data_IF_622106057211
#
_entry.id   IF_622106057211
#
_cell.length_a   1.000
_cell.length_b   1.000
_cell.length_c   1.000
_cell.angle_alpha   90.00
_cell.angle_beta   90.00
_cell.angle_gamma   90.00
#
_symmetry.space_group_name_H-M   'P 1'
#
loop_
_entity.id
_entity.type
_entity.pdbx_description
1 polymer ?
#
# COMPACT_ATOMS: atom_id res chain seq x y z
N UNK A 1 29.32 -24.73 -17.81
CA UNK A 1 27.82 -24.51 -17.62
C UNK A 1 27.17 -25.42 -17.00
N UNK A 2 26.20 -24.64 -16.01
CA UNK A 2 25.63 -25.46 -14.51
C UNK A 2 25.45 -24.51 -13.24
N UNK A 3 26.04 -23.28 -13.09
CA UNK A 3 26.51 -22.73 -11.80
C UNK A 3 24.80 -21.20 -11.92
N UNK A 4 24.16 -21.39 -11.16
CA UNK A 4 22.94 -20.20 -11.28
C UNK A 4 23.10 -19.45 -10.99
N UNK A 5 24.02 -18.55 -10.75
CA UNK A 5 24.89 -17.33 -10.00
C UNK A 5 26.19 -17.12 -9.52
N UNK A 6 26.47 -15.84 -10.06
CA UNK A 6 27.83 -15.49 -9.23
C UNK A 6 27.92 -16.06 -7.44
N UNK A 7 26.25 -15.40 -7.10
CA UNK A 7 26.68 -15.76 -5.43
C UNK A 7 26.65 -17.45 -5.39
N UNK A 8 26.21 -18.30 -6.10
CA UNK A 8 26.15 -19.77 -6.33
C UNK A 8 27.23 -20.08 -6.62
N UNK A 9 27.79 -19.81 -7.08
CA UNK A 9 29.50 -20.41 -7.61
C UNK A 9 30.35 -19.91 -6.19
N UNK A 10 30.05 -18.72 -5.88
CA UNK A 10 31.03 -18.27 -4.38
C UNK A 10 30.67 -19.53 -2.95
N UNK A 11 28.87 -19.75 -3.18
CA UNK A 11 28.98 -20.98 -2.20
C UNK A 11 29.36 -22.18 -2.36
N UNK A 12 29.25 -22.85 -3.34
CA UNK A 12 29.92 -23.89 -3.87
C UNK A 12 31.58 -23.81 -3.87
N UNK A 13 32.01 -22.86 -4.53
CA UNK A 13 33.63 -22.76 -4.95
C UNK A 13 34.46 -22.63 -3.64
N UNK A 14 33.77 -21.42 -3.07
CA UNK A 14 34.41 -20.45 -1.86
C UNK A 14 33.95 -21.25 -0.46
N UNK A 15 32.65 -21.76 -0.76
CA UNK A 15 32.48 -22.84 0.52
C UNK A 15 31.61 -22.25 1.63
N UNK A 16 31.45 -20.98 1.24
CA UNK A 16 30.64 -19.71 2.24
C UNK A 16 28.80 -19.85 1.91
N UNK A 17 28.18 -19.53 3.26
CA UNK A 17 26.70 -19.66 2.78
C UNK A 17 26.48 -18.98 1.93
N UNK A 18 25.15 -19.34 1.40
CA UNK A 18 24.27 -18.25 -0.27
C UNK A 18 24.08 -17.30 0.55
N UNK A 19 23.80 -16.85 1.88
CA UNK A 19 23.50 -15.58 2.48
C UNK A 19 24.27 -15.01 2.15
N UNK A 20 26.34 -15.06 2.60
CA UNK A 20 27.18 -14.25 2.76
C UNK A 20 27.90 -13.94 1.70
N UNK A 21 27.55 -15.29 0.67
CA UNK A 21 27.83 -15.04 -0.95
C UNK A 21 26.99 -13.94 -1.67
N UNK A 22 25.79 -13.60 -1.41
CA UNK A 22 24.43 -13.02 -1.86
C UNK A 22 24.91 -11.21 -1.39
N UNK A 23 25.61 -10.98 -0.22
CA UNK A 23 25.74 -10.05 0.60
C UNK A 23 27.33 -9.57 0.08
N UNK A 24 28.15 -10.32 -0.59
CA UNK A 24 29.86 -10.64 -1.07
C UNK A 24 29.36 -9.92 -2.33
N UNK A 25 28.45 -9.99 -3.23
CA UNK A 25 28.17 -10.06 -4.38
C UNK A 25 27.21 -8.35 -4.79
N UNK A 26 26.63 -8.67 -3.13
CA UNK A 26 25.92 -6.91 -3.29
C UNK A 26 26.70 -6.31 -3.20
N UNK A 27 27.76 -5.75 -2.37
CA UNK A 27 28.84 -4.87 -2.04
C UNK A 27 29.72 -4.68 -3.43
N UNK A 28 30.54 -5.89 -4.02
CA UNK A 28 31.38 -5.90 -4.97
C UNK A 28 30.08 -5.02 -6.21
N UNK A 29 28.97 -4.89 -6.46
CA UNK A 29 28.66 -4.51 -7.48
C UNK A 29 28.09 -2.98 -7.36
N UNK A 30 27.79 -3.00 -5.97
CA UNK A 30 27.51 -1.17 -5.50
C UNK A 30 29.30 -0.36 -5.59
N UNK A 31 29.96 -0.76 -5.48
CA UNK A 31 31.96 -0.20 -5.00
C UNK A 31 32.08 0.34 -6.23
N UNK A 32 31.96 0.01 -7.44
CA UNK A 32 32.14 0.33 -9.25
C UNK A 32 31.40 2.15 -8.77
N UNK A 33 30.58 2.44 -8.24
CA UNK A 33 29.62 3.83 -8.21
C UNK A 33 29.74 4.46 -7.16
N UNK A 34 30.56 3.95 -6.27
CA UNK A 34 30.89 4.81 -4.94
C UNK A 34 32.83 5.13 -4.78
N UNK A 35 33.22 6.03 -5.38
CA UNK A 35 34.76 6.09 -5.69
C UNK A 35 35.44 6.22 -4.40
N UNK A 36 34.69 6.92 -3.76
CA UNK A 36 35.60 7.41 -1.75
C UNK A 36 35.55 6.23 -1.37
N UNK A 37 34.36 5.67 -0.89
CA UNK A 37 33.99 4.27 -0.18
C UNK A 37 35.15 3.41 -0.91
N UNK A 38 35.04 2.74 -1.99
CA UNK A 38 36.00 1.87 -3.03
C UNK A 38 37.28 2.46 -2.29
N UNK A 39 38.14 3.54 -2.78
CA UNK A 39 39.19 3.96 -2.32
C UNK A 39 39.69 3.77 -1.02
N UNK A 40 38.41 4.36 0.09
CA UNK A 40 38.79 3.90 1.25
C UNK A 40 38.42 2.51 1.76
N UNK A 41 38.33 1.66 1.22
CA UNK A 41 38.36 0.10 1.41
C UNK A 41 39.66 -0.73 0.41
N UNK A 42 39.71 0.05 -0.40
CA UNK A 42 41.49 -0.47 -1.57
C UNK A 42 42.38 -0.44 -0.27
N UNK A 43 42.49 1.11 -0.04
CA UNK A 43 43.28 1.57 1.30
C UNK A 43 43.44 0.32 2.63
N UNK A 44 42.52 -0.22 2.86
CA UNK A 44 42.18 -0.64 4.40
C UNK A 44 41.95 -0.02 5.51
N UNK A 45 41.75 1.50 4.98
CA UNK A 45 40.76 2.24 6.00
C UNK A 45 39.80 2.19 6.35
N UNK A 46 39.02 1.26 5.69
CA UNK A 46 37.81 0.79 6.68
C UNK A 46 37.54 -0.54 6.65
N UNK A 47 36.91 -1.22 6.84
CA UNK A 47 36.26 -2.52 7.31
C UNK A 47 35.25 -2.96 6.72
N UNK A 48 35.32 -4.05 5.53
CA UNK A 48 34.28 -4.48 4.77
C UNK A 48 32.88 -4.76 5.72
N UNK A 49 33.12 -4.83 7.02
CA UNK A 49 31.93 -4.82 7.93
C UNK A 49 31.23 -3.09 7.51
N UNK A 50 31.80 -2.36 7.60
CA UNK A 50 31.51 -0.75 7.52
C UNK A 50 31.64 -0.24 6.39
N UNK A 51 32.08 -1.05 5.36
CA UNK A 51 31.14 -1.21 3.95
C UNK A 51 30.54 -1.78 3.29
N UNK A 52 29.61 -2.85 3.79
CA UNK A 52 28.59 -4.05 4.16
C UNK A 52 27.46 -2.83 4.40
N UNK A 53 27.67 -2.37 5.41
CA UNK A 53 26.16 -1.25 5.58
C UNK A 53 26.57 -0.38 5.07
N UNK A 54 27.45 0.61 4.73
CA UNK A 54 27.13 1.97 4.15
C UNK A 54 26.72 1.18 2.70
N UNK A 55 26.97 0.39 1.92
CA UNK A 55 26.67 0.40 0.41
C UNK A 55 25.20 -0.10 0.67
N UNK A 56 24.09 -0.29 1.62
CA UNK A 56 23.12 -0.48 1.40
C UNK A 56 22.35 1.06 1.15
N UNK A 57 22.69 2.01 1.55
CA UNK A 57 22.48 3.37 1.23
C UNK A 57 23.44 4.84 0.94
N UNK A 58 24.61 4.06 0.51
CA UNK A 58 25.64 5.11 -0.31
C UNK A 58 24.88 5.59 -1.43
N UNK A 59 25.21 6.24 -1.97
CA UNK A 59 25.08 7.50 -3.47
C UNK A 59 26.06 8.44 -2.89
N UNK A 60 26.94 8.61 -4.70
CA UNK A 60 27.66 10.12 -4.68
C UNK A 60 27.30 10.87 -3.68
N UNK A 61 26.24 11.39 -3.54
CA UNK A 61 25.50 12.49 -2.75
C UNK A 61 26.14 12.38 -1.21
N UNK A 62 25.96 10.98 -0.69
CA UNK A 62 26.13 10.62 0.86
C UNK A 62 27.60 9.94 1.52
N UNK A 63 28.30 9.19 0.04
CA UNK A 63 29.65 8.39 0.50
C UNK A 63 30.26 9.50 1.66
N UNK A 64 30.60 10.46 1.44
CA UNK A 64 31.17 11.32 2.26
C UNK A 64 31.07 11.18 3.32
N UNK A 65 29.92 11.30 4.21
CA UNK A 65 28.99 11.77 5.31
C UNK A 65 29.49 10.41 6.01
N UNK A 66 28.75 9.15 4.94
CA UNK A 66 28.86 8.13 5.87
C UNK A 66 30.38 7.41 6.40
N UNK A 67 31.46 7.66 5.13
CA UNK A 67 33.03 7.33 5.32
C UNK A 67 33.15 8.60 6.49
N UNK A 68 32.90 9.47 6.95
CA UNK A 68 33.39 10.38 8.35
C UNK A 68 32.78 9.64 9.19
N UNK A 69 31.74 8.99 9.34
CA UNK A 69 31.27 8.44 10.84
C UNK A 69 31.72 6.51 10.65
N UNK A 70 32.41 6.11 9.20
CA UNK A 70 33.50 5.12 9.21
C UNK A 70 34.38 5.43 9.62
N UNK A 71 35.42 6.14 9.81
CA UNK A 71 36.77 6.36 10.12
C UNK A 71 36.81 6.51 11.55
N UNK A 72 36.12 7.36 11.97
CA UNK A 72 35.78 7.74 13.41
C UNK A 72 34.67 6.66 14.31
N UNK A 73 33.77 5.71 13.74
CA UNK A 73 32.87 5.06 14.24
C UNK A 73 33.64 3.62 14.33
N UNK A 74 32.60 2.60 15.37
CA UNK A 74 32.93 1.44 15.05
C UNK A 74 31.52 0.96 14.18
N UNK A 75 31.42 -0.40 13.31
CA UNK A 75 30.94 -0.87 12.46
C UNK A 75 29.07 -1.27 12.88
N UNK A 76 28.98 -1.28 14.01
CA UNK A 76 27.96 -1.35 15.00
C UNK A 76 27.47 0.69 14.75
N UNK A 77 28.01 1.21 15.11
CA UNK A 77 27.82 2.40 14.75
C UNK A 77 27.00 2.97 13.57
N UNK A 78 27.80 2.69 12.79
CA UNK A 78 27.72 2.72 11.00
C UNK A 78 26.58 2.01 10.52
N UNK A 79 26.43 0.64 11.28
CA UNK A 79 25.01 -0.21 11.04
C UNK A 79 24.18 0.67 11.61
N UNK A 80 24.03 1.28 12.78
CA UNK A 80 23.20 2.17 13.26
C UNK A 80 22.64 3.51 13.04
N UNK A 81 23.49 4.22 12.05
CA UNK A 81 23.42 5.59 11.26
C UNK A 81 22.52 4.82 10.18
N UNK A 82 23.23 3.56 9.00
CA UNK A 82 22.11 2.98 7.98
C UNK A 82 20.78 2.98 8.54
N UNK A 83 20.84 2.12 9.59
CA UNK A 83 19.27 1.66 9.99
C UNK A 83 18.20 3.17 10.60
N UNK A 84 18.94 3.99 10.51
CA UNK A 84 18.12 5.54 11.30
C UNK A 84 17.95 6.48 9.47
N UNK A 85 18.95 6.52 8.75
CA UNK A 85 18.93 6.44 7.52
C UNK A 85 17.62 6.03 6.92
N UNK A 86 17.75 5.22 7.01
CA UNK A 86 16.40 4.34 6.33
C UNK A 86 15.12 4.52 6.23
N UNK A 87 14.78 4.57 8.02
CA UNK A 87 13.64 4.28 8.94
C UNK A 87 13.70 6.04 8.54
N UNK A 88 14.24 7.22 8.86
CA UNK A 88 13.99 8.59 7.78
C UNK A 88 13.23 8.38 6.70
N UNK A 89 14.14 7.89 5.56
CA UNK A 89 13.77 8.10 4.03
C UNK A 89 12.44 7.07 3.91
N UNK A 90 12.18 6.70 4.51
CA UNK A 90 10.92 5.43 4.62
C UNK A 90 9.99 5.91 4.93
N UNK A 91 10.43 6.79 6.33
CA UNK A 91 9.00 7.44 6.61
C UNK A 91 8.41 9.15 5.71
N UNK A 92 10.02 9.65 5.12
CA UNK A 92 9.59 10.75 4.35
C UNK A 92 8.80 10.22 3.28
N UNK A 93 9.25 9.22 2.34
CA UNK A 93 8.48 8.62 0.94
C UNK A 93 6.70 8.39 1.62
N UNK A 94 6.57 7.93 3.07
CA UNK A 94 5.36 7.85 3.60
C UNK A 94 4.44 8.74 3.39
N UNK A 95 4.94 10.05 3.97
CA UNK A 95 4.47 11.41 4.42
C UNK A 95 3.87 12.06 3.03
N UNK A 96 5.20 11.87 1.67
CA UNK A 96 5.09 11.96 0.74
C UNK A 96 3.49 11.10 -0.06
N UNK A 97 3.55 10.27 0.40
CA UNK A 97 2.45 9.30 -0.28
C UNK A 97 0.97 9.65 0.66
N UNK A 98 1.08 9.70 1.70
CA UNK A 98 0.00 10.47 2.63
C UNK A 98 -0.48 11.98 2.10
N UNK A 99 0.65 12.45 1.30
CA UNK A 99 0.42 13.71 0.70
C UNK A 99 -0.48 13.79 -0.28
N UNK A 100 0.20 12.82 -1.00
CA UNK A 100 -0.26 12.50 -2.89
C UNK A 100 -2.18 12.39 -2.46
N UNK A 101 -2.26 11.12 -1.48
CA UNK A 101 -3.54 10.63 -1.40
C UNK A 101 -4.35 11.96 -0.76
N UNK A 102 -3.98 12.69 0.14
CA UNK A 102 -4.77 13.74 0.32
C UNK A 102 -5.19 14.51 -0.36
N UNK A 103 -4.62 14.49 -1.57
CA UNK A 103 -4.93 15.63 -2.83
C UNK A 103 -5.06 14.74 -3.98
N UNK A 104 -5.46 14.17 -3.72
CA UNK A 104 -6.45 13.27 -4.65
C UNK A 104 -7.76 13.21 -4.92
N UNK A 105 -8.51 13.50 -5.72
CA UNK A 105 -9.77 14.36 -6.40
C UNK A 105 -10.20 14.20 -7.71
N UNK A 106 -11.76 13.90 -7.83
CA UNK A 106 -12.27 13.76 -9.46
C UNK A 106 -13.05 14.56 -8.46
N UNK A 107 -12.96 15.67 -9.72
CA UNK A 107 -14.12 16.94 -10.47
C UNK A 107 -14.43 16.72 -11.42
N UNK A 108 -15.59 17.11 -12.12
CA UNK A 108 -16.30 17.38 -13.38
C UNK A 108 -17.43 18.43 -13.33
N UNK A 109 -17.15 18.89 -14.86
CA UNK A 109 -18.08 19.92 -15.08
C UNK A 109 -18.71 19.76 -16.61
N UNK A 110 -19.59 20.88 -16.53
CA UNK A 110 -20.05 20.13 -18.33
C UNK A 110 -19.83 21.70 -18.53
N UNK A 111 -19.23 21.02 -20.06
CA UNK A 111 -18.74 23.21 -20.58
C UNK A 111 -20.20 23.18 -21.85
N UNK A 112 -19.57 24.44 -22.50
CA UNK A 112 -20.61 25.12 -22.95
C UNK A 112 -21.16 24.08 -24.21
N UNK A 113 -20.64 23.08 -24.47
CA UNK A 113 -20.96 21.89 -25.86
C UNK A 113 -21.58 21.36 -25.11
N UNK A 114 -22.07 21.29 -23.62
CA UNK A 114 -22.91 20.35 -23.42
C UNK A 114 -22.15 18.43 -22.64
N UNK A 115 -20.27 18.60 -23.17
CA UNK A 115 -19.61 17.76 -22.91
C UNK A 115 -19.11 17.46 -21.58
N UNK A 116 -19.18 16.53 -20.53
CA UNK A 116 -19.15 16.24 -19.65
C UNK A 116 -17.30 16.29 -19.52
N UNK A 117 -16.58 17.06 -18.44
CA UNK A 117 -15.19 17.10 -18.50
C UNK A 117 -14.55 16.53 -17.25
N UNK A 118 -14.44 15.64 -17.30
CA UNK A 118 -13.57 14.66 -16.22
C UNK A 118 -12.05 15.11 -15.73
N UNK A 119 -11.82 15.39 -14.78
CA UNK A 119 -10.16 15.46 -13.49
C UNK A 119 -9.99 14.94 -12.96
N UNK A 120 -9.10 13.96 -12.81
CA UNK A 120 -8.87 13.52 -11.87
C UNK A 120 -7.75 13.17 -11.21
N UNK A 121 -6.77 13.48 -10.14
CA UNK A 121 -5.44 13.04 -9.42
C UNK A 121 -5.71 11.72 -8.28
N UNK A 122 -5.48 10.41 -9.03
CA UNK A 122 -5.61 9.26 -8.30
C UNK A 122 -3.63 9.29 -7.53
N UNK A 123 -3.86 8.17 -6.56
CA UNK A 123 -2.93 7.67 -6.16
C UNK A 123 -2.33 6.66 -7.18
N UNK A 124 -0.84 6.14 -7.56
CA UNK A 124 -0.49 4.90 -8.29
C UNK A 124 -1.20 3.54 -8.21
N UNK A 125 -1.55 3.19 -6.98
CA UNK A 125 -2.67 1.72 -6.84
C UNK A 125 -4.35 2.21 -7.50
N UNK A 126 -4.46 3.85 -7.25
CA UNK A 126 -5.67 3.55 -7.61
C UNK A 126 -5.99 3.81 -9.30
N UNK A 127 -5.23 4.97 -9.91
CA UNK A 127 -4.61 4.85 -11.42
C UNK A 127 -4.39 3.99 -11.93
N UNK A 128 -3.67 2.27 -11.62
CA UNK A 128 -3.44 1.60 -11.76
C UNK A 128 -4.59 1.29 -12.22
N UNK A 129 -5.34 0.42 -11.28
CA UNK A 129 -6.77 0.22 -11.36
C UNK A 129 -7.66 0.72 -12.44
N UNK A 130 -7.33 1.85 -12.08
CA UNK A 130 -8.55 2.69 -12.83
C UNK A 130 -8.56 2.44 -14.67
N UNK A 131 -6.97 2.48 -14.60
CA UNK A 131 -6.65 2.67 -16.32
C UNK A 131 -6.94 0.56 -17.02
N UNK A 132 -6.49 0.08 -15.90
CA UNK A 132 -6.69 -1.28 -16.46
C UNK A 132 -8.25 -1.86 -16.40
N UNK A 133 -9.17 -1.15 -15.63
CA UNK A 133 -10.43 -1.42 -16.03
C UNK A 133 -10.87 -0.43 -17.44
N UNK A 134 -10.50 0.18 -17.67
CA UNK A 134 -11.03 1.15 -18.98
C UNK A 134 -10.18 0.03 -19.91
N UNK A 135 -8.74 -0.32 -20.04
CA UNK A 135 -8.22 -0.82 -20.88
C UNK A 135 -9.06 -2.27 -21.29
N UNK A 136 -9.77 -3.13 -19.99
CA UNK A 136 -10.26 -4.19 -20.55
C UNK A 136 -11.66 -3.75 -20.60
N UNK A 137 -12.52 -2.75 -20.61
CA UNK A 137 -13.36 -2.55 -21.30
C UNK A 137 -13.79 -1.98 -22.66
N UNK A 138 -11.76 -1.41 -23.09
CA UNK A 138 -12.33 -1.33 -24.26
C UNK A 138 -11.22 -2.97 -25.63
N UNK A 139 -10.86 -3.85 -24.81
CA UNK A 139 -10.29 -4.83 -25.11
C UNK A 139 -11.79 -5.78 -25.55
N UNK A 140 -12.71 -5.59 -24.43
CA UNK A 140 -13.94 -6.23 -24.92
C UNK A 140 -14.64 -5.94 -26.14
N UNK A 141 -14.52 -4.53 -26.37
CA UNK A 141 -15.77 -4.10 -26.59
C UNK A 141 -14.93 -4.16 -28.51
N UNK A 142 -13.26 -4.84 -28.59
CA UNK A 142 -13.13 -4.82 -30.12
C UNK A 142 -13.21 -6.35 -29.96
N UNK A 143 -13.45 -6.97 -28.92
CA UNK A 143 -13.51 -8.49 -29.50
C UNK A 143 -15.20 -8.52 -29.46
N UNK A 144 -16.05 -7.85 -29.29
CA UNK A 144 -17.50 -7.95 -29.74
C UNK A 144 -17.60 -7.95 -31.49
N UNK A 145 -16.79 -6.19 -31.50
CA UNK A 145 -16.64 -6.14 -32.99
C UNK A 145 -16.49 -7.33 -34.35
N UNK A 146 -15.47 -7.95 -33.21
CA UNK A 146 -14.11 -9.17 -34.53
C UNK A 146 -15.66 -10.47 -34.38
N UNK A 147 -16.72 -10.56 -33.84
CA UNK A 147 -17.08 -11.61 -33.20
C UNK A 147 -18.52 -10.97 -34.18
N UNK A 148 -18.65 -10.54 -35.20
CA UNK A 148 -19.43 -9.87 -36.43
C UNK A 148 -18.93 -10.89 -37.43
N UNK A 149 -20.21 -11.64 -37.84
CA UNK A 149 -19.85 -11.88 -39.11
C UNK A 149 -18.60 -11.28 -40.74
N UNK A 150 -17.80 -12.04 -41.15
CA UNK A 150 -17.25 -11.49 -42.22
C UNK A 150 -17.30 -10.29 -43.31
N UNK A 151 -19.16 -10.78 -43.41
CA UNK A 151 -19.72 -9.84 -44.58
C UNK A 151 -19.59 -8.71 -44.19
N UNK A 152 -20.61 -8.53 -42.96
CA UNK A 152 -20.71 -7.02 -41.98
C UNK A 152 -19.36 -6.30 -41.93
N UNK A 153 -17.98 -6.70 -41.59
CA UNK A 153 -16.78 -5.91 -41.40
C UNK A 153 -16.45 -5.52 -43.07
N UNK A 154 -16.64 -6.30 -44.06
CA UNK A 154 -16.25 -5.43 -45.52
C UNK A 154 -17.43 -4.70 -45.81
N UNK A 155 -18.85 -4.39 -45.36
CA UNK A 155 -19.76 -3.38 -45.47
C UNK A 155 -19.22 -1.80 -44.36
N UNK A 156 -18.77 -2.44 -43.24
CA UNK A 156 -17.88 -1.45 -42.36
C UNK A 156 -16.94 -0.67 -42.48
N UNK A 157 -16.32 -1.63 -43.01
CA UNK A 157 -14.67 -1.28 -43.49
C UNK A 157 -14.64 -0.36 -45.11
N UNK A 158 -15.73 -0.43 -45.49
CA UNK A 158 -16.26 0.33 -47.57
C UNK A 158 -17.09 1.96 -46.71
N UNK A 159 -17.18 1.51 -45.58
CA UNK A 159 -18.18 2.93 -45.42
C UNK A 159 -17.24 3.39 -43.82
N UNK A 160 -16.28 2.93 -43.41
CA UNK A 160 -15.17 3.76 -42.99
C UNK A 160 -13.61 4.11 -43.31
N UNK A 161 -13.45 3.90 -44.46
CA UNK A 161 -12.43 4.10 -45.32
C UNK A 161 -13.04 5.63 -46.11
N UNK A 162 -13.99 6.24 -46.23
CA UNK A 162 -14.53 7.31 -46.70
C UNK A 162 -14.23 8.88 -45.72
N UNK A 163 -14.18 8.08 -44.67
CA UNK A 163 -14.15 9.24 -43.51
C UNK A 163 -12.45 8.74 -42.32
N UNK A 164 -11.50 9.20 -42.90
CA UNK A 164 -9.83 8.72 -42.66
C UNK A 164 -9.26 8.75 -41.44
N UNK A 165 -9.84 8.71 -40.33
CA UNK A 165 -9.92 8.89 -38.50
C UNK A 165 -9.97 7.61 -38.19
N UNK A 166 -8.72 6.38 -37.76
CA UNK A 166 -8.99 5.73 -36.56
C UNK A 166 -9.50 6.96 -35.33
N UNK A 167 -10.67 5.97 -34.90
CA UNK A 167 -11.17 6.37 -33.78
C UNK A 167 -9.99 6.64 -32.76
N UNK A 168 -9.51 7.64 -32.11
CA UNK A 168 -8.71 8.50 -31.70
C UNK A 168 -8.66 7.65 -29.59
N UNK A 169 -7.76 7.16 -29.47
CA UNK A 169 -7.69 6.18 -28.44
C UNK A 169 -8.46 6.99 -26.83
N UNK A 170 -8.49 8.22 -26.92
CA UNK A 170 -9.47 9.19 -26.48
C UNK A 170 -10.56 9.02 -26.00
N UNK A 171 -11.05 8.68 -27.55
CA UNK A 171 -12.33 8.64 -27.52
C UNK A 171 -13.01 7.09 -27.56
N UNK A 172 -12.25 5.76 -27.76
CA UNK A 172 -12.45 4.66 -26.87
C UNK A 172 -12.11 4.82 -25.79
N UNK A 173 -11.82 5.56 -24.62
CA UNK A 173 -11.01 5.50 -23.33
C UNK A 173 -12.53 6.36 -23.01
N UNK A 174 -13.28 6.90 -23.74
CA UNK A 174 -14.05 7.46 -23.01
C UNK A 174 -15.90 7.09 -23.45
N UNK A 175 -15.69 5.98 -24.23
CA UNK A 175 -17.13 4.83 -24.05
C UNK A 175 -16.53 3.80 -23.22
N UNK A 176 -15.47 3.52 -22.95
CA UNK A 176 -14.76 2.56 -21.96
C UNK A 176 -15.23 3.16 -20.50
N UNK A 177 -15.18 4.21 -20.14
CA UNK A 177 -15.27 5.21 -19.08
C UNK A 177 -16.67 4.68 -19.05
N UNK A 178 -17.41 4.67 -20.04
CA UNK A 178 -19.51 5.10 -19.48
C UNK A 178 -19.68 3.26 -19.25
N UNK A 179 -18.52 2.70 -20.47
CA UNK A 179 -19.34 1.30 -20.01
C UNK A 179 -19.01 0.59 -19.05
N UNK A 180 -17.90 1.09 -17.54
CA UNK A 180 -17.41 0.46 -16.70
C UNK A 180 -18.53 1.13 -16.03
N UNK A 181 -18.98 2.32 -16.03
CA UNK A 181 -19.84 2.64 -15.45
C UNK A 181 -21.59 2.19 -15.13
N UNK A 182 -21.99 2.10 -16.62
CA UNK A 182 -23.16 1.17 -17.08
C UNK A 182 -23.00 0.19 -16.42
N UNK A 183 -21.94 -0.88 -16.52
CA UNK A 183 -21.96 -2.33 -15.67
C UNK A 183 -21.82 -2.04 -14.32
N UNK A 184 -21.20 -1.19 -13.83
CA UNK A 184 -21.54 -1.16 -12.23
C UNK A 184 -23.40 -0.41 -11.82
N UNK A 185 -23.54 -0.19 -12.52
CA UNK A 185 -24.81 0.94 -12.05
C UNK A 185 -26.12 0.11 -12.44
N UNK A 186 -25.55 -1.13 -13.63
CA UNK A 186 -26.40 -2.77 -14.18
C UNK A 186 -26.65 -3.52 -13.00
N UNK A 187 -25.58 -3.43 -12.13
CA UNK A 187 -25.51 -4.63 -10.63
C UNK A 187 -25.16 -5.43 -11.29
N UNK A 188 -24.26 -5.74 -12.26
CA UNK A 188 -23.54 -6.72 -12.58
C UNK A 188 -22.45 -7.34 -11.14
N UNK A 189 -23.12 -8.52 -10.72
CA UNK A 189 -22.09 -8.88 -9.22
C UNK A 189 -21.14 -9.01 -10.16
N UNK A 190 -19.68 -8.50 -9.81
CA UNK A 190 -18.05 -8.78 -10.40
C UNK A 190 -17.89 -10.40 -9.79
N UNK A 191 -18.05 -11.46 -10.63
CA UNK A 191 -17.97 -12.53 -10.20
C UNK A 191 -16.92 -12.44 -10.07
N UNK A 192 -16.12 -13.10 -8.87
CA UNK A 192 -14.55 -12.88 -8.34
C UNK A 192 -13.94 -13.99 -9.90
N UNK A 193 -14.40 -14.85 -10.37
CA UNK A 193 -14.27 -15.59 -11.94
C UNK A 193 -13.94 -15.17 -12.81
N UNK A 194 -13.69 -13.87 -13.09
CA UNK A 194 -13.07 -12.46 -13.99
C UNK A 194 -11.67 -12.12 -13.29
N UNK A 195 -11.40 -12.16 -11.76
CA UNK A 195 -10.27 -11.65 -11.51
C UNK A 195 -9.16 -11.95 -12.04
N UNK A 196 -8.93 -13.49 -12.31
CA UNK A 196 -8.09 -13.62 -13.21
C UNK A 196 -7.55 -13.11 -14.69
N UNK A 197 -8.37 -12.46 -15.38
CA UNK A 197 -8.23 -11.73 -16.44
C UNK A 197 -7.60 -10.30 -16.76
N UNK A 198 -7.54 -9.70 -15.44
CA UNK A 198 -7.40 -7.85 -15.14
C UNK A 198 -6.43 -8.32 -13.90
N UNK A 199 -5.03 -8.21 -14.12
CA UNK A 199 -3.96 -8.48 -12.87
C UNK A 199 -3.19 -6.84 -13.01
N UNK A 200 -2.99 -5.92 -11.61
CA UNK A 200 -2.27 -5.27 -11.45
C UNK A 200 -1.01 -5.77 -10.88
N UNK A 201 0.29 -5.68 -11.51
CA UNK A 201 1.40 -5.83 -10.92
C UNK A 201 2.12 -4.95 -10.11
N UNK A 202 2.91 -5.10 -9.31
CA UNK A 202 3.26 -4.59 -8.38
C UNK A 202 4.80 -5.33 -8.75
N UNK A 203 5.50 -4.81 -8.85
CA UNK A 203 7.49 -5.30 -8.63
C UNK A 203 8.13 -4.83 -6.95
N UNK A 204 8.01 -5.60 -5.88
CA UNK A 204 8.83 -5.42 -5.12
C UNK A 204 10.02 -6.31 -4.86
N UNK A 205 10.98 -5.87 -4.18
CA UNK A 205 11.86 -6.89 -3.31
C UNK A 205 11.24 -7.95 -1.80
N UNK A 206 11.16 -8.78 -1.60
CA UNK A 206 10.92 -9.35 -0.69
C UNK A 206 11.64 -8.54 0.71
N UNK A 207 12.56 -8.11 0.61
CA UNK A 207 12.94 -7.47 1.42
C UNK A 207 12.45 -5.90 1.96
N UNK A 208 11.87 -5.35 0.93
CA UNK A 208 11.59 -3.98 0.95
C UNK A 208 9.55 -4.32 2.20
N UNK A 209 9.01 -5.80 2.00
CA UNK A 209 8.27 -5.94 2.55
C UNK A 209 8.30 -6.16 3.97
N UNK A 210 9.86 -6.72 4.17
CA UNK A 210 9.69 -6.83 5.77
C UNK A 210 9.61 -5.66 6.74
N UNK A 211 9.62 -5.64 7.76
CA UNK A 211 9.33 -4.61 8.93
C UNK A 211 10.77 -3.76 8.79
N UNK A 212 11.85 -4.53 8.94
CA UNK A 212 12.99 -4.25 8.99
C UNK A 212 13.64 -4.46 7.20
N UNK A 213 13.03 -4.31 6.77
CA UNK A 213 13.60 -4.32 5.30
C UNK A 213 14.51 -3.20 4.85
N UNK A 214 15.23 -3.41 3.89
CA UNK A 214 16.33 -2.77 3.28
C UNK A 214 16.02 -2.10 1.60
N UNK A 215 14.93 -2.51 1.25
CA UNK A 215 14.59 -2.28 -0.76
C UNK A 215 13.59 -1.23 -0.17
N UNK A 216 13.77 0.24 -1.28
CA UNK A 216 13.18 1.28 -1.03
C UNK A 216 11.93 1.41 -2.52
N UNK A 217 12.02 0.54 -3.23
CA UNK A 217 11.52 0.26 -4.63
C UNK A 217 10.34 -0.53 -5.09
N UNK A 218 9.44 0.32 -5.16
CA UNK A 218 8.63 -0.58 -5.41
C UNK A 218 7.59 0.16 -6.53
N UNK A 219 7.17 -0.43 -7.79
CA UNK A 219 6.83 -0.02 -8.98
C UNK A 219 5.65 -0.68 -9.49
N UNK A 220 5.10 0.14 -9.73
CA UNK A 220 3.67 -0.79 -10.54
C UNK A 220 4.15 -0.76 -12.23
N UNK A 221 3.60 -1.15 -13.18
CA UNK A 221 3.94 -1.72 -14.71
C UNK A 221 4.08 -0.69 -15.60
N UNK A 222 3.20 0.32 -14.79
CA UNK A 222 4.11 1.70 -15.90
C UNK A 222 5.00 2.83 -14.80
N UNK A 223 5.82 1.52 -14.23
CA UNK A 223 7.50 2.11 -13.32
C UNK A 223 6.71 3.77 -12.30
N UNK A 224 4.96 4.08 -12.06
CA UNK A 224 4.58 4.48 -10.93
C UNK A 224 5.51 4.42 -9.51
N UNK A 225 6.07 4.55 -8.75
CA UNK A 225 6.65 4.26 -7.87
C UNK A 225 5.81 4.29 -6.70
N UNK A 226 5.67 3.38 -5.68
CA UNK A 226 4.57 2.87 -4.71
C UNK A 226 5.44 2.77 -3.21
N UNK A 227 5.36 3.47 -2.50
CA UNK A 227 5.91 3.13 -1.27
C UNK A 227 5.74 1.74 -0.17
N UNK A 228 6.95 1.08 0.47
CA UNK A 228 7.07 -0.01 1.06
C UNK A 228 5.65 -0.16 2.08
N UNK A 229 5.54 0.77 2.39
CA UNK A 229 4.25 0.18 3.63
C UNK A 229 2.90 -0.02 2.27
N UNK A 230 2.56 0.80 1.41
CA UNK A 230 1.76 0.55 0.30
C UNK A 230 1.67 -0.76 0.13
N UNK A 231 2.78 -0.95 -0.71
CA UNK A 231 3.11 -2.12 -0.97
C UNK A 231 2.70 -3.38 0.10
N UNK A 232 3.44 -3.31 0.82
CA UNK A 232 2.74 -4.38 2.10
C UNK A 232 1.48 -4.44 2.39
N UNK A 233 1.04 -3.31 2.41
CA UNK A 233 -0.45 -3.48 2.74
C UNK A 233 -1.26 -4.44 1.78
N UNK A 234 -0.97 -4.07 0.45
CA UNK A 234 -1.34 -4.73 -0.81
C UNK A 234 -0.67 -6.49 -1.04
N UNK A 235 0.10 -6.65 -0.22
CA UNK A 235 0.71 -7.63 -0.26
C UNK A 235 0.20 -8.67 0.82
N UNK A 236 -0.78 -8.59 1.31
CA UNK A 236 -1.85 -8.94 2.55
C UNK A 236 -2.60 -10.10 2.17
N UNK A 237 -3.20 -9.46 0.99
CA UNK A 237 -4.39 -10.04 -0.02
C UNK A 237 -4.17 -10.50 -1.42
N UNK A 238 -2.69 -10.17 -2.04
CA UNK A 238 -2.78 -10.31 -3.22
C UNK A 238 -1.68 -12.09 -3.56
N UNK A 239 -1.86 -12.43 -4.49
CA UNK A 239 -1.55 -13.47 -5.23
C UNK A 239 -0.08 -12.84 -5.31
N UNK A 240 1.06 -13.95 -5.15
CA UNK A 240 2.41 -13.47 -5.34
C UNK A 240 2.87 -14.62 -6.55
N UNK A 241 3.74 -13.50 -7.17
CA UNK A 241 4.44 -14.58 -8.50
C UNK A 241 6.11 -13.92 -7.81
N UNK A 242 6.69 -15.22 -7.66
CA UNK A 242 8.50 -15.62 -7.60
C UNK A 242 8.96 -14.79 -8.87
N UNK A 243 9.66 -13.60 -9.21
CA UNK A 243 10.37 -13.47 -10.64
C UNK A 243 11.84 -13.88 -10.02
N UNK A 244 12.86 -15.04 -10.84
CA UNK A 244 14.39 -14.74 -10.40
C UNK A 244 14.60 -13.98 -11.88
N UNK A 245 15.36 -13.65 -11.41
CA UNK A 245 15.94 -12.08 -12.17
C UNK A 245 17.80 -12.60 -12.58
N UNK A 246 18.28 -12.36 -13.63
CA UNK A 246 19.55 -12.17 -13.99
C UNK A 246 20.65 -11.23 -13.03
N UNK A 247 21.57 -11.35 -13.20
CA UNK A 247 22.76 -9.87 -12.72
C UNK A 247 22.36 -8.44 -13.68
N UNK A 248 21.96 -9.39 -15.26
CA UNK A 248 21.11 -7.90 -16.27
C UNK A 248 20.03 -7.64 -16.48
N UNK A 249 18.71 -8.44 -14.76
CA UNK A 249 17.78 -8.31 -14.88
C UNK A 249 16.97 -8.76 -16.56
N UNK A 250 17.48 -9.93 -16.94
CA UNK A 250 16.50 -10.29 -17.53
C UNK A 250 16.10 -11.72 -16.59
N UNK A 251 14.43 -12.07 -17.14
CA UNK A 251 13.91 -12.78 -16.16
C UNK A 251 14.18 -14.69 -16.82
N UNK A 252 15.06 -15.04 -15.44
CA UNK A 252 15.54 -16.38 -15.22
C UNK A 252 14.58 -17.40 -15.12
N UNK A 253 13.77 -17.21 -14.46
CA UNK A 253 12.56 -18.62 -14.41
C UNK A 253 11.05 -17.69 -13.84
N UNK A 254 10.32 -17.97 -13.88
CA UNK A 254 8.92 -17.25 -13.34
C UNK A 254 8.47 -18.51 -12.73
N UNK A 255 7.66 -18.22 -11.38
CA UNK A 255 7.41 -19.05 -10.26
C UNK A 255 6.10 -19.58 -10.64
N UNK A 256 5.36 -19.88 -9.59
CA UNK A 256 4.34 -20.57 -9.69
C UNK A 256 3.08 -19.38 -9.00
N UNK A 257 2.32 -18.93 -9.29
CA UNK A 257 1.23 -18.19 -8.66
C UNK A 257 1.27 -18.61 -7.57
N UNK A 258 1.36 -18.00 -6.24
CA UNK A 258 1.42 -18.83 -5.04
C UNK A 258 1.18 -17.83 -3.88
N UNK A 259 0.22 -18.40 -2.92
CA UNK A 259 -0.01 -17.36 -1.63
C UNK A 259 -0.92 -16.33 -2.31
N UNK A 260 -2.48 -16.61 -2.26
CA UNK A 260 -3.51 -15.65 -1.81
C UNK A 260 -4.48 -16.15 -0.45
N UNK A 261 -4.88 -15.69 -0.04
CA UNK A 261 -6.00 -16.18 1.68
C UNK A 261 -6.93 -17.24 0.64
N UNK A 262 -7.06 -18.45 1.03
CA UNK A 262 -7.63 -19.25 0.99
C UNK A 262 -8.99 -19.15 0.72
N UNK A 263 -10.34 -19.27 -0.43
CA UNK A 263 -11.31 -18.95 -0.11
C UNK A 263 -12.03 -19.16 0.97
N UNK A 264 -11.90 -20.73 2.08
CA UNK A 264 -12.24 -21.10 2.63
C UNK A 264 -11.99 -20.63 4.25
N UNK A 265 -10.68 -20.06 4.15
CA UNK A 265 -10.07 -19.11 5.32
C UNK A 265 -11.37 -17.87 5.07
N UNK A 266 -11.10 -17.25 4.00
CA UNK A 266 -11.81 -15.45 3.78
C UNK A 266 -13.02 -15.95 4.55
N UNK A 267 -13.69 -16.87 3.94
CA UNK A 267 -15.59 -17.21 4.39
C UNK A 267 -15.45 -17.51 5.85
N UNK A 268 -14.11 -18.10 6.32
CA UNK A 268 -14.55 -18.16 7.88
C UNK A 268 -14.39 -16.90 8.66
N UNK A 269 -13.80 -15.98 8.08
CA UNK A 269 -12.79 -14.42 8.52
C UNK A 269 -14.29 -13.88 8.52
N UNK A 270 -15.08 -13.74 7.26
CA UNK A 270 -16.28 -13.39 7.30
C UNK A 270 -17.39 -13.36 7.88
N UNK A 271 -17.18 -14.85 8.41
CA UNK A 271 -18.42 -15.08 9.78
C UNK A 271 -17.80 -15.13 10.67
N UNK A 272 -16.53 -15.00 11.54
CA UNK A 272 -15.96 -14.51 12.60
C UNK A 272 -15.92 -13.22 12.65
N UNK A 273 -15.84 -12.56 11.81
CA UNK A 273 -15.34 -10.79 12.10
C UNK A 273 -16.60 -9.77 11.96
N UNK A 274 -17.56 -10.73 11.35
CA UNK A 274 -18.67 -9.83 10.74
C UNK A 274 -18.59 -8.27 9.84
N UNK A 275 -17.24 -8.42 9.24
CA UNK A 275 -17.07 -6.80 9.20
C UNK A 275 -15.56 -6.46 9.49
N UNK A 276 -15.19 -4.96 9.38
CA UNK A 276 -14.50 -4.61 10.08
C UNK A 276 -13.72 -4.34 11.37
N UNK A 277 -13.14 -5.15 12.02
CA UNK A 277 -12.74 -5.53 13.25
C UNK A 277 -11.94 -3.68 14.14
N UNK A 278 -11.95 -2.89 13.35
CA UNK A 278 -10.85 -1.95 13.99
C UNK A 278 -12.22 -1.21 15.01
N UNK A 279 -11.84 -0.45 16.28
CA UNK A 279 -13.04 -0.33 16.81
C UNK A 279 -13.65 0.65 16.78
N UNK A 280 -14.67 0.58 16.42
CA UNK A 280 -16.08 1.62 16.69
C UNK A 280 -16.40 1.58 14.94
N UNK A 281 -15.39 0.47 14.16
CA UNK A 281 -15.99 0.43 12.91
C UNK A 281 -17.04 -0.39 12.24
N UNK A 282 -17.69 0.00 11.32
CA UNK A 282 -19.20 -0.50 10.90
C UNK A 282 -19.20 -1.01 9.63
N UNK A 283 -17.98 -1.41 8.64
CA UNK A 283 -17.40 -1.59 7.71
C UNK A 283 -17.75 -2.72 7.70
N UNK A 284 -18.98 -3.68 6.65
CA UNK A 284 -19.50 -4.91 6.33
C UNK A 284 -18.61 -5.17 5.14
N UNK A 285 -18.79 -4.50 4.26
CA UNK A 285 -18.07 -4.42 2.62
C UNK A 285 -16.69 -3.77 2.05
N UNK A 286 -16.02 -4.25 1.14
CA UNK A 286 -14.99 -3.67 1.04
C UNK A 286 -13.78 -4.40 2.19
N UNK A 287 -13.87 -5.25 2.72
CA UNK A 287 -13.03 -5.38 3.54
C UNK A 287 -11.94 -6.52 2.96
N UNK A 288 -10.91 -6.67 3.95
CA UNK A 288 -9.81 -7.41 3.06
C UNK A 288 -9.11 -8.07 4.37
N UNK A 289 -8.28 -9.15 4.18
CA UNK A 289 -7.68 -9.61 5.27
C UNK A 289 -6.25 -9.23 5.18
N UNK A 290 -6.34 -9.19 6.53
CA UNK A 290 -4.70 -8.53 7.44
C UNK A 290 -3.96 -9.82 8.20
N UNK A 291 -2.77 -9.42 7.81
CA UNK A 291 -1.60 -10.01 8.87
C UNK A 291 -1.39 -9.47 9.68
N UNK A 292 -1.98 -9.77 10.94
CA UNK A 292 -1.59 -9.12 12.16
C UNK A 292 0.29 -9.46 12.41
N UNK A 293 0.54 -10.56 12.27
CA UNK A 293 2.13 -10.71 11.93
C UNK A 293 2.15 -10.72 10.61
N UNK A 294 2.77 -9.70 10.02
CA UNK A 294 3.45 -9.93 8.38
C UNK A 294 3.83 -10.85 8.10
N UNK A 295 3.61 -11.91 6.92
CA UNK A 295 3.54 -12.66 6.09
C UNK A 295 5.81 -12.70 5.53
N UNK A 296 5.68 -11.63 5.39
CA UNK A 296 7.29 -11.06 5.12
C UNK A 296 8.34 -11.42 6.21
N UNK A 297 8.01 -10.89 7.74
CA UNK A 297 8.32 -11.23 9.07
C UNK A 297 8.27 -12.38 9.42
N UNK A 298 7.40 -13.81 8.71
CA UNK A 298 7.56 -14.90 8.54
C UNK A 298 5.68 -15.34 9.49
N UNK A 299 4.84 -14.62 9.10
CA UNK A 299 3.49 -15.14 9.65
C UNK A 299 2.67 -15.51 9.10
N UNK A 300 2.49 -16.39 9.29
CA UNK A 300 1.49 -18.03 8.61
C UNK A 300 0.70 -17.36 7.95
N UNK A 301 -0.30 -17.93 6.78
CA UNK A 301 -1.58 -17.79 6.86
C UNK A 301 -2.55 -18.77 7.06
N UNK A 302 -3.15 -18.31 8.58
CA UNK A 302 -4.01 -19.11 9.22
C UNK A 302 -5.05 -18.11 10.29
N UNK A 303 -6.19 -18.34 10.59
CA UNK A 303 -7.54 -18.20 10.69
C UNK A 303 -6.56 -16.89 12.48
N UNK A 304 -5.68 -17.20 13.18
CA UNK A 304 -5.54 -16.87 14.63
C UNK A 304 -4.76 -15.41 14.24
N UNK A 305 -3.60 -15.38 12.84
CA UNK A 305 -2.61 -13.89 12.55
C UNK A 305 -3.67 -13.28 11.25
N UNK A 306 -4.92 -13.93 11.27
CA UNK A 306 -5.97 -12.44 10.16
C UNK A 306 -6.68 -12.49 11.13
N UNK A 307 -7.07 -11.16 10.63
CA UNK A 307 -8.26 -10.30 10.81
C UNK A 307 -8.71 -9.31 9.58
N UNK A 308 -9.76 -9.22 9.43
CA UNK A 308 -10.67 -8.61 8.16
C UNK A 308 -10.50 -6.83 8.76
N UNK A 309 -10.35 -6.12 8.03
CA UNK A 309 -10.14 -4.54 7.60
C UNK A 309 -10.92 -4.00 6.76
N UNK A 310 -11.43 -2.96 6.91
CA UNK A 310 -11.73 -2.32 5.62
C UNK A 310 -10.50 -1.30 5.23
N UNK A 311 -10.11 -1.14 3.69
CA UNK A 311 -9.23 0.05 3.44
C UNK A 311 -8.98 0.92 4.08
N UNK A 312 -9.88 1.46 4.78
CA UNK A 312 -9.24 2.55 5.51
C UNK A 312 -8.26 2.43 6.97
N UNK A 313 -8.92 1.54 7.97
CA UNK A 313 -8.44 0.85 8.66
C UNK A 313 -7.44 0.38 8.34
N UNK A 314 -7.31 -0.41 7.48
CA UNK A 314 -6.05 -1.24 6.70
C UNK A 314 -4.77 -0.58 6.49
N UNK A 315 -5.39 1.12 6.15
CA UNK A 315 -4.38 1.73 5.71
C UNK A 315 -3.55 2.34 6.32
N UNK A 316 -4.19 2.75 7.70
CA UNK A 316 -3.78 3.31 9.18
C UNK A 316 -2.86 2.87 10.05
N UNK A 317 -3.35 1.06 9.87
CA UNK A 317 -2.06 -0.20 10.45
C UNK A 317 -0.83 0.07 9.78
N UNK A 318 -0.86 -0.08 8.44
CA UNK A 318 0.54 0.15 7.47
C UNK A 318 0.92 1.23 7.21
N UNK A 319 0.22 2.41 6.90
CA UNK A 319 0.76 4.08 6.71
C UNK A 319 0.68 4.93 7.84
N UNK A 320 -0.70 4.97 8.86
CA UNK A 320 -1.18 5.70 9.26
C UNK A 320 -0.08 5.52 11.19
N UNK A 321 0.64 4.39 10.96
CA UNK A 321 1.16 4.09 12.32
C UNK A 321 0.19 3.32 13.51
N UNK A 322 -0.79 3.01 13.06
CA UNK A 322 -1.42 2.42 14.16
C UNK A 322 -0.77 1.06 14.49
N UNK A 323 -0.69 0.42 15.47
CA UNK A 323 -0.56 -0.87 16.00
C UNK A 323 -1.37 -2.03 15.74
N UNK A 324 -1.05 -2.98 16.11
CA UNK A 324 -2.08 -3.97 15.98
C UNK A 324 -0.89 -5.22 16.35
N UNK A 325 -1.70 -5.75 17.54
CA UNK A 325 -1.39 -7.07 17.90
C UNK A 325 -2.41 -8.15 18.70
N UNK A 326 -2.03 -9.70 18.72
CA UNK A 326 -2.48 -10.46 19.23
C UNK A 326 -1.91 -10.55 20.67
N UNK A 327 -3.34 -9.81 21.90
CA UNK A 327 -3.37 -10.34 23.09
C UNK A 327 -2.90 -12.20 23.75
N UNK A 328 -2.37 -12.44 24.70
CA UNK A 328 -2.45 -13.50 25.48
C UNK A 328 -3.56 -14.30 25.52
N UNK A 329 -4.84 -13.43 25.71
CA UNK A 329 -6.40 -13.87 25.79
C UNK A 329 -6.49 -14.35 24.25
N UNK A 330 -5.99 -14.31 23.23
CA UNK A 330 -6.34 -14.18 21.89
C UNK A 330 -7.31 -13.05 21.50
N UNK A 331 -6.98 -12.18 21.91
CA UNK A 331 -8.42 -11.26 21.49
C UNK A 331 -7.30 -9.90 20.82
N UNK A 332 -7.90 -9.19 19.73
CA UNK A 332 -7.19 -8.22 19.22
C UNK A 332 -6.96 -7.03 19.84
N UNK A 333 -5.71 -6.34 20.17
CA UNK A 333 -5.55 -4.78 20.80
C UNK A 333 -4.69 -4.19 19.49
N UNK A 334 -5.56 -2.78 19.00
CA UNK A 334 -5.01 -1.65 18.24
C UNK A 334 -4.43 -0.58 19.21
N UNK A 335 -3.13 -0.23 19.17
CA UNK A 335 -2.66 1.27 19.60
C UNK A 335 -2.80 2.45 18.32
N UNK A 336 -2.48 3.77 19.20
CA UNK A 336 -2.22 4.96 18.24
C UNK A 336 -0.87 4.90 17.76
N UNK A 337 -0.80 5.44 17.07
CA UNK A 337 0.34 6.01 16.76
C UNK A 337 2.09 5.85 17.57
N UNK A 338 1.32 6.66 18.46
CA UNK A 338 2.30 6.97 20.14
C UNK A 338 2.39 5.17 20.68
N UNK A 339 2.02 4.44 20.19
CA UNK A 339 2.22 3.11 21.10
C UNK A 339 0.93 2.86 21.94
N UNK A 340 0.31 3.72 22.12
CA UNK A 340 -0.27 4.29 23.38
C UNK A 340 -2.12 3.05 23.15
N UNK A 341 -2.39 2.58 24.03
CA UNK A 341 -3.63 1.42 23.52
C UNK A 341 -4.78 2.20 23.23
N UNK A 342 -5.76 1.62 22.17
CA UNK A 342 -6.77 2.49 21.35
C UNK A 342 -7.91 2.51 22.81
N UNK A 343 -8.53 3.78 23.39
CA UNK A 343 -9.55 3.20 24.01
C UNK A 343 -10.82 2.88 23.65
N UNK A 344 -11.28 1.73 24.42
CA UNK A 344 -12.34 0.76 24.11
C UNK A 344 -13.20 1.77 23.75
N UNK A 345 -13.91 1.61 22.52
CA UNK A 345 -14.98 2.75 22.16
C UNK A 345 -16.25 2.07 23.24
N UNK A 346 -16.73 2.68 23.68
CA UNK A 346 -18.12 2.43 24.55
C UNK A 346 -19.04 1.26 23.63
N UNK A 347 -19.39 0.08 24.42
CA UNK A 347 -20.41 -0.65 24.04
C UNK A 347 -21.16 -0.24 22.41
N UNK A 348 -21.41 -1.19 21.62
CA UNK A 348 -22.66 -0.43 20.89
C UNK A 348 -23.68 0.27 21.35
N UNK A 349 -24.29 0.90 20.91
CA UNK A 349 -25.03 1.89 21.11
C UNK A 349 -26.70 0.98 20.80
N UNK A 350 -27.43 0.53 21.38
CA UNK A 350 -28.18 0.11 21.01
C UNK A 350 -29.33 0.90 20.03
N UNK A 351 -29.14 -0.73 19.19
CA UNK A 351 -29.95 0.10 18.02
C UNK A 351 -31.58 -0.08 17.96
N UNK A 352 -32.26 0.95 18.41
CA UNK A 352 -33.53 1.37 17.97
C UNK A 352 -34.64 1.11 19.41
N UNK A 353 -33.83 0.51 20.34
CA UNK A 353 -34.98 1.01 21.70
C UNK A 353 -34.61 2.15 22.67
N UNK A 354 -35.42 3.04 22.50
CA UNK A 354 -35.39 4.48 23.20
C UNK A 354 -35.63 4.27 24.84
N UNK A 355 -36.40 3.15 25.53
CA UNK A 355 -36.19 2.85 26.91
C UNK A 355 -34.95 2.20 26.89
N UNK A 356 -34.28 1.32 26.49
CA UNK A 356 -33.09 0.96 26.64
C UNK A 356 -31.62 2.15 26.57
N UNK A 357 -32.01 2.93 25.50
CA UNK A 357 -31.35 3.96 26.01
C UNK A 357 -30.92 4.35 26.83
N UNK A 358 -32.21 4.86 27.54
CA UNK A 358 -32.65 5.92 28.55
C UNK A 358 -32.11 5.54 29.73
N UNK A 359 -32.25 4.20 30.00
CA UNK A 359 -32.11 3.12 31.31
C UNK A 359 -30.21 3.26 31.25
N UNK A 360 -29.97 3.10 30.39
CA UNK A 360 -28.32 2.88 29.91
C UNK A 360 -28.06 3.98 30.88
N UNK A 361 -28.51 5.58 30.15
CA UNK A 361 -27.97 6.78 30.58
C UNK A 361 -28.19 7.33 31.77
N UNK A 362 -29.64 6.94 32.54
CA UNK A 362 -29.69 7.16 33.77
C UNK A 362 -28.60 5.91 34.89
N UNK A 363 -28.13 4.62 34.66
CA UNK A 363 -27.39 3.56 34.97
C UNK A 363 -26.12 4.84 34.74
N UNK A 364 -25.52 5.00 33.86
CA UNK A 364 -24.41 6.07 33.62
C UNK A 364 -24.26 7.35 34.68
N UNK A 365 -25.55 7.78 35.28
CA UNK A 365 -25.43 8.80 36.08
C UNK A 365 -26.01 10.39 34.82
N UNK A 366 -26.20 10.10 33.71
CA UNK A 366 -26.30 10.68 32.18
C UNK A 366 -27.58 11.51 32.38
N UNK A 367 -27.61 12.41 33.09
CA UNK A 367 -29.42 12.90 32.63
C UNK A 367 -29.49 13.74 31.26
N UNK A 368 -30.11 13.46 30.51
CA UNK A 368 -29.66 13.93 29.02
C UNK A 368 -31.53 14.58 28.59
N UNK A 369 -31.39 15.89 28.79
CA UNK A 369 -32.80 16.58 28.77
C UNK A 369 -32.46 17.38 27.55
N UNK A 370 -33.73 18.21 27.23
CA UNK A 370 -33.95 19.00 25.73
C UNK A 370 -33.09 19.83 25.93
N UNK A 371 -32.74 20.58 27.33
CA UNK A 371 -32.04 21.53 27.66
C UNK A 371 -30.18 20.77 27.31
N UNK A 372 -30.18 19.50 27.39
CA UNK A 372 -28.14 19.39 27.29
C UNK A 372 -27.22 19.51 26.21
N UNK A 373 -28.12 20.19 25.42
CA UNK A 373 -27.39 20.71 24.09
C UNK A 373 -27.71 22.24 23.70
N UNK A 374 -28.65 22.72 24.45
CA UNK A 374 -28.64 23.94 24.52
C UNK A 374 -27.59 25.10 25.94
N UNK A 375 -26.97 25.74 24.99
CA UNK A 375 -25.78 26.80 25.52
C UNK A 375 -26.37 27.28 26.21
N UNK A 376 -25.89 28.37 27.58
CA UNK A 376 -26.51 28.83 28.73
C UNK A 376 -26.14 30.23 28.63
N UNK A 377 -25.98 30.60 27.10
CA UNK A 377 -25.41 31.73 26.86
C UNK A 377 -26.97 32.51 26.20
N UNK A 378 -27.13 33.66 27.44
CA UNK A 378 -28.55 34.43 26.93
C UNK A 378 -28.58 34.85 26.01
N UNK A 379 -27.32 35.26 24.79
CA UNK A 379 -27.48 36.06 23.81
C UNK A 379 -26.87 37.00 24.12
N UNK A 380 -25.97 37.31 25.06
CA UNK A 380 -25.33 38.82 25.22
C UNK A 380 -23.67 38.36 24.12
N UNK A 381 -22.83 39.52 23.83
CA UNK A 381 -22.14 39.40 23.17
C UNK A 381 -20.95 38.82 24.12
N UNK A 382 -20.21 37.53 23.65
CA UNK A 382 -18.97 36.84 24.42
C UNK A 382 -17.53 38.08 24.65
N UNK A 383 -17.71 38.13 25.31
CA UNK A 383 -15.87 38.96 25.78
C UNK A 383 -14.78 37.78 25.66
N UNK A 384 -14.49 38.32 24.22
CA UNK A 384 -13.29 37.32 24.18
C UNK A 384 -11.74 37.78 24.88
N UNK A 385 -11.87 38.78 25.52
CA UNK A 385 -10.50 39.30 25.93
C UNK A 385 -10.44 38.74 27.80
N UNK A 386 -11.65 38.30 27.77
CA UNK A 386 -11.61 37.69 29.27
C UNK A 386 -11.50 36.43 29.57
N UNK A 387 -12.03 35.51 28.09
CA UNK A 387 -12.11 33.94 27.97
C UNK A 387 -10.59 33.58 27.74
N UNK A 388 -10.28 34.72 27.13
CA UNK A 388 -8.39 34.37 26.67
C UNK A 388 -7.58 34.50 28.29
N UNK A 389 -8.21 35.79 28.94
CA UNK A 389 -7.73 35.54 29.96
C UNK A 389 -7.19 34.54 30.90
N UNK A 390 -8.01 33.70 31.10
CA UNK A 390 -8.62 32.83 31.64
C UNK A 390 -7.67 31.52 31.14
N UNK A 391 -7.93 31.16 30.39
CA UNK A 391 -7.08 30.17 29.45
C UNK A 391 -5.64 30.27 30.01
N UNK A 392 -5.16 31.77 29.99
CA UNK A 392 -3.47 31.79 29.83
C UNK A 392 -2.87 31.52 31.65
N UNK A 393 -3.98 32.16 32.67
CA UNK A 393 -4.03 31.70 33.77
C UNK A 393 -3.80 30.84 34.14
N UNK A 394 -4.50 29.54 33.47
CA UNK A 394 -4.49 27.78 34.06
C UNK A 394 -3.80 27.64 33.44
N UNK A 395 -2.51 27.81 32.45
CA UNK A 395 -1.21 27.46 32.46
C UNK A 395 -0.13 27.97 33.12
#
# INVERSE_FOLDING_TARGET
EGINSCAHWLNWFCGISIGVAREKVRVARALPALPQISTAFAEGRVSYSKVRAMTRVATLRNEAALLNTAFHGSAGQVERQVQLYRRIKRQEALAEEQQRHAHREVSWHVDESGCWVFRGRLTAEQGAVVARALDAAMDRAFEETRGEPKEVEREIEREQCRIGFAEPIAQRRADALERVARAYLAGAEVSDSTGDRYVVNLHTDIETLKADGEGAEANCDDRSHVPAETSRRLACDASLIQWLETAEGEPLSVGRKTRSIPPAIRRALQRRDGGCRFPGCTATRFVDAHHVRHWADGGETKMENLILMCRRHHRLVHEGGFGLEVGADREFRFSLPGGAPLPKAPGGRSRGNFDAIRAANAAAGLEITHRTACGELDGDPVDWQLAMLELIQRE
#
